data_IF_586385116091
#
_entry.id   IF_586385116091
#
_cell.length_a   1.000
_cell.length_b   1.000
_cell.length_c   1.000
_cell.angle_alpha   90.00
_cell.angle_beta   90.00
_cell.angle_gamma   90.00
#
_symmetry.space_group_name_H-M   'P 1'
#
loop_
_entity.id
_entity.type
_entity.pdbx_description
1 polymer ?
#
# COMPACT_ATOMS: atom_id res chain seq x y z
N UNK A 1 14.09 2.02 4.04
CA UNK A 1 13.04 2.65 3.40
C UNK A 1 12.38 1.40 2.88
N UNK A 2 11.16 1.50 2.97
CA UNK A 2 10.36 0.49 2.89
C UNK A 2 9.45 1.10 1.24
N UNK A 3 9.64 0.23 -0.31
CA UNK A 3 8.62 0.83 -1.64
C UNK A 3 7.67 -0.03 -1.17
N UNK A 4 6.58 0.70 -2.02
CA UNK A 4 5.51 0.85 -2.26
C UNK A 4 5.30 -0.65 -2.68
N UNK A 5 5.85 -1.20 -3.66
CA UNK A 5 6.14 -2.17 -4.34
C UNK A 5 6.23 -3.87 -4.03
N UNK A 6 7.29 -3.43 -2.64
CA UNK A 6 8.01 -4.84 -1.93
C UNK A 6 6.87 -4.56 -0.98
N UNK A 7 6.62 -3.40 -0.61
CA UNK A 7 5.02 -3.94 0.75
C UNK A 7 4.25 -4.03 -0.16
N UNK A 8 3.63 -3.98 -0.74
CA UNK A 8 2.19 -4.80 -1.84
C UNK A 8 2.73 -6.41 -2.01
N UNK A 9 3.64 -6.55 -2.48
CA UNK A 9 4.08 -8.23 -2.62
C UNK A 9 4.42 -9.19 -1.99
N UNK A 10 4.36 -8.34 -0.45
CA UNK A 10 4.53 -9.22 1.03
C UNK A 10 3.08 -8.80 1.36
N UNK A 11 2.78 -8.12 1.32
CA UNK A 11 1.01 -8.39 1.41
C UNK A 11 -0.27 -9.51 0.18
N UNK A 12 0.37 -9.49 -0.66
CA UNK A 12 -0.14 -10.69 -1.34
C UNK A 12 0.41 -11.89 -1.22
N UNK A 13 1.66 -12.17 -1.08
CA UNK A 13 2.22 -13.20 -0.16
C UNK A 13 1.97 -13.85 0.99
N UNK A 14 1.30 -13.26 1.86
CA UNK A 14 0.93 -13.04 3.01
C UNK A 14 -0.68 -13.57 2.93
N UNK A 15 -1.19 -12.95 1.48
CA UNK A 15 -2.85 -13.38 1.87
C UNK A 15 -3.41 -12.22 2.19
N UNK A 16 -3.18 -10.81 2.66
CA UNK A 16 -3.86 -9.77 3.20
C UNK A 16 -4.75 -9.53 2.09
N UNK A 17 -6.45 -8.54 2.49
CA UNK A 17 -7.32 -8.57 1.50
C UNK A 17 -6.74 -7.08 1.70
N UNK A 18 -6.71 -6.49 2.53
CA UNK A 18 -6.51 -5.03 2.94
C UNK A 18 -4.86 -4.42 3.68
N UNK A 19 -4.77 -3.50 2.95
CA UNK A 19 -3.03 -2.78 3.66
C UNK A 19 -2.88 -1.35 3.66
N UNK A 20 -2.76 -0.50 4.49
CA UNK A 20 -2.66 0.66 4.88
C UNK A 20 -1.19 1.19 4.91
N UNK A 21 -1.11 2.78 4.61
CA UNK A 21 -0.20 3.78 4.37
C UNK A 21 -0.36 4.77 5.43
N UNK A 22 0.48 5.27 6.72
CA UNK A 22 0.38 5.73 7.61
C UNK A 22 1.85 6.83 7.41
N UNK A 23 1.95 7.40 6.64
CA UNK A 23 2.97 8.11 6.37
C UNK A 23 3.11 9.59 7.03
N UNK A 24 4.81 10.11 7.48
CA UNK A 24 4.60 11.20 8.66
C UNK A 24 4.23 12.74 7.99
N UNK A 25 2.53 12.83 8.74
CA UNK A 25 2.26 13.77 7.93
C UNK A 25 2.21 14.64 6.50
N UNK A 26 2.33 13.55 5.31
CA UNK A 26 1.91 13.54 3.78
C UNK A 26 1.28 12.76 3.64
N UNK A 27 1.17 12.63 2.18
CA UNK A 27 -0.12 11.75 1.57
C UNK A 27 1.09 11.73 -0.01
N UNK A 28 2.16 11.52 -0.14
CA UNK A 28 3.08 12.05 -1.33
C UNK A 28 2.87 10.24 -2.10
N UNK A 29 3.04 9.30 -1.02
CA UNK A 29 3.28 7.76 -1.64
C UNK A 29 1.62 7.19 -1.85
N UNK A 30 0.74 8.09 -1.57
CA UNK A 30 -0.80 8.05 -1.49
C UNK A 30 -1.18 6.87 -2.74
N UNK A 31 -0.74 7.94 -3.71
CA UNK A 31 -1.82 7.66 -4.99
C UNK A 31 -0.85 6.59 -5.77
N UNK A 32 0.45 6.23 -5.88
CA UNK A 32 1.17 4.67 -6.10
C UNK A 32 0.86 4.08 -5.12
N UNK A 33 0.53 3.74 -4.00
CA UNK A 33 0.00 3.23 -3.14
C UNK A 33 -1.06 2.52 -3.66
N UNK A 34 -2.18 3.39 -4.34
CA UNK A 34 -3.69 3.09 -4.33
C UNK A 34 -3.55 2.32 -5.53
N UNK A 35 -2.46 2.76 -6.72
CA UNK A 35 -2.86 2.26 -8.42
C UNK A 35 -1.68 0.90 -7.90
N UNK A 36 -1.22 0.53 -7.23
CA UNK A 36 -0.29 -0.57 -6.52
C UNK A 36 -1.13 -1.52 -6.40
N UNK A 37 -1.74 -1.45 -5.29
CA UNK A 37 -2.95 -2.28 -4.33
C UNK A 37 -4.16 -2.58 -4.96
N UNK A 38 -4.16 -1.76 -6.12
CA UNK A 38 -5.58 -1.97 -6.78
C UNK A 38 -4.91 -3.06 -8.14
N UNK A 39 -4.22 -2.70 -8.57
CA UNK A 39 -3.40 -4.13 -9.38
C UNK A 39 -3.05 -5.49 -9.02
N UNK A 40 -2.68 -5.39 -7.96
CA UNK A 40 -2.41 -6.49 -6.96
C UNK A 40 -3.52 -7.07 -6.26
N UNK A 41 -5.43 -6.33 -6.37
CA UNK A 41 -6.44 -6.73 -6.15
C UNK A 41 -6.43 -6.93 -4.44
N UNK A 42 -5.46 -5.88 -4.39
CA UNK A 42 -5.65 -5.85 -2.51
C UNK A 42 -6.29 -4.37 -2.10
N UNK A 43 -7.29 -4.32 -1.27
CA UNK A 43 -8.03 -2.84 -0.59
C UNK A 43 -6.75 -1.65 -0.06
N UNK A 44 -6.59 -0.48 -0.46
CA UNK A 44 -5.97 0.62 -0.21
C UNK A 44 -6.75 0.78 0.97
N UNK A 45 -5.51 1.21 2.27
CA UNK A 45 -6.15 2.16 3.21
C UNK A 45 -5.51 3.41 3.12
N UNK A 46 -5.68 4.68 3.24
CA UNK A 46 -4.92 5.89 2.92
C UNK A 46 -5.35 6.72 4.58
N UNK A 47 -3.65 6.54 5.11
CA UNK A 47 -3.48 7.43 6.61
C UNK A 47 -2.70 8.10 6.51
N UNK A 48 -2.53 9.27 7.01
CA UNK A 48 -1.37 10.06 7.41
C UNK A 48 -1.34 10.12 8.81
#
# INVERSE_FOLDING_TARGET
MCSINRLVGKAVEWGMPAIAITDHGNLFGAIEFYQACTAAGIKPIIGC
#
